data_IF_760783856058
#
_entry.id   IF_760783856058
#
_cell.length_a   1.000
_cell.length_b   1.000
_cell.length_c   1.000
_cell.angle_alpha   90.00
_cell.angle_beta   90.00
_cell.angle_gamma   90.00
#
_symmetry.space_group_name_H-M   'P 1'
#
loop_
_entity.id
_entity.type
_entity.pdbx_description
1 polymer ?
#
# COMPACT_ATOMS: atom_id res chain seq x y z
N UNK A 1 12.42 2.72 9.05
CA UNK A 1 13.80 2.99 8.46
C UNK A 1 14.43 2.03 8.80
N UNK A 2 15.30 1.15 7.82
CA UNK A 2 16.31 0.14 8.52
C UNK A 2 17.39 0.81 9.38
N UNK A 3 17.97 0.49 10.77
CA UNK A 3 19.53 1.31 11.03
C UNK A 3 20.32 0.06 10.98
N UNK A 4 21.05 -0.15 10.48
CA UNK A 4 22.28 -1.05 10.85
C UNK A 4 22.99 -0.45 12.38
N UNK A 5 23.42 -1.52 13.08
CA UNK A 5 23.44 -1.06 14.21
C UNK A 5 24.86 -2.87 14.88
N UNK A 6 25.70 -2.63 14.78
CA UNK A 6 26.61 -4.05 15.23
C UNK A 6 26.76 -4.79 14.25
N UNK A 7 26.42 -4.89 12.72
CA UNK A 7 26.49 -5.84 11.93
C UNK A 7 25.33 -6.35 11.75
N UNK A 8 23.89 -6.28 12.43
CA UNK A 8 22.42 -6.80 12.41
C UNK A 8 21.66 -5.42 11.77
N UNK A 9 21.08 -5.57 10.70
CA UNK A 9 19.82 -4.60 10.41
C UNK A 9 18.77 -5.06 11.02
N UNK A 10 18.35 -3.57 12.16
CA UNK A 10 17.12 -3.85 12.95
C UNK A 10 16.45 -2.60 11.73
N UNK A 11 14.70 -3.08 12.32
CA UNK A 11 13.78 -2.33 11.48
C UNK A 11 13.01 -1.27 12.75
N UNK A 12 13.52 -0.08 12.27
CA UNK A 12 13.23 1.17 13.29
C UNK A 12 11.68 1.78 12.96
N UNK A 13 10.93 1.54 13.49
CA UNK A 13 9.23 1.80 13.47
C UNK A 13 9.27 3.50 13.42
N UNK A 14 8.98 4.28 12.60
CA UNK A 14 8.70 5.75 12.56
C UNK A 14 7.12 6.10 11.91
N UNK A 15 6.74 7.20 12.77
CA UNK A 15 5.47 7.52 12.84
C UNK A 15 5.80 8.54 11.55
N UNK A 16 4.55 7.41 10.75
CA UNK A 16 4.87 8.60 8.66
C UNK A 16 3.61 9.79 9.20
N UNK A 17 3.50 10.60 8.74
CA UNK A 17 3.56 11.82 8.20
C UNK A 17 1.85 11.93 7.48
N UNK A 18 0.88 12.76 7.90
CA UNK A 18 -0.11 12.62 7.08
C UNK A 18 -0.34 12.95 5.58
N UNK A 19 0.69 13.32 5.20
CA UNK A 19 0.79 13.76 3.16
C UNK A 19 1.09 12.52 2.63
N UNK A 20 2.64 12.04 3.88
CA UNK A 20 3.29 10.65 3.10
C UNK A 20 1.89 8.97 3.69
N UNK A 21 1.30 9.39 4.65
CA UNK A 21 0.71 8.07 4.69
C UNK A 21 -0.07 8.21 3.41
N UNK A 22 -0.86 9.13 3.22
CA UNK A 22 -2.05 9.54 2.12
C UNK A 22 -0.91 8.96 0.75
N UNK A 23 0.15 9.45 0.85
CA UNK A 23 0.73 8.73 -1.16
C UNK A 23 0.94 7.24 -0.88
N UNK A 24 1.67 6.97 0.45
CA UNK A 24 1.44 5.44 0.34
C UNK A 24 0.23 4.67 0.16
N UNK A 25 -0.80 5.30 0.50
CA UNK A 25 -2.30 4.87 0.10
C UNK A 25 -3.17 4.57 -1.13
N UNK A 26 -1.98 5.90 -1.93
CA UNK A 26 -1.78 6.02 -3.27
C UNK A 26 -1.37 4.92 -4.14
N UNK A 27 -0.04 5.06 -3.50
CA UNK A 27 0.88 4.05 -4.21
C UNK A 27 0.08 2.24 -4.18
N UNK A 28 -0.35 1.73 -3.08
CA UNK A 28 -0.73 0.26 -3.01
C UNK A 28 -1.85 -0.01 -4.34
N UNK A 29 -3.01 1.70 -4.13
CA UNK A 29 -4.28 0.98 -4.79
C UNK A 29 -3.48 0.98 -5.90
N UNK A 30 -2.92 1.79 -6.60
CA UNK A 30 -2.32 1.48 -7.99
C UNK A 30 -1.44 0.28 -8.32
N UNK A 31 -0.56 0.14 -7.37
CA UNK A 31 0.50 -1.36 -7.67
C UNK A 31 -0.80 -2.49 -7.81
N UNK A 32 -1.55 -2.43 -6.68
CA UNK A 32 -2.76 -3.55 -6.46
C UNK A 32 -3.47 -3.51 -8.39
N UNK A 33 -4.05 -2.44 -8.11
CA UNK A 33 -4.50 -2.31 -9.63
C UNK A 33 -4.02 -2.61 -11.05
N UNK A 34 -2.48 -2.51 -11.23
CA UNK A 34 -1.40 -2.68 -11.90
C UNK A 34 -1.17 -4.06 -11.86
N UNK A 35 -1.33 -4.89 -11.10
CA UNK A 35 -0.70 -6.42 -11.32
C UNK A 35 -1.89 -7.50 -11.21
N UNK A 36 -3.22 -6.87 -11.09
CA UNK A 36 -4.13 -7.63 -11.84
C UNK A 36 -5.00 -7.73 -13.12
N UNK A 37 -4.35 -9.08 -13.96
CA UNK A 37 -4.78 -9.15 -15.13
C UNK A 37 -6.02 -9.04 -14.87
N UNK A 38 -6.59 -9.00 -17.00
CA UNK A 38 -7.40 -9.38 -17.08
C UNK A 38 -8.86 -8.10 -18.05
N UNK A 39 -8.34 -7.26 -16.91
CA UNK A 39 -9.36 -5.70 -17.11
C UNK A 39 -9.36 -4.08 -17.58
N UNK A 40 -9.71 -3.42 -17.71
CA UNK A 40 -9.47 -2.17 -17.82
C UNK A 40 -9.23 -1.53 -17.04
N UNK A 41 -7.82 -0.91 -16.87
CA UNK A 41 -7.25 -0.41 -15.37
C UNK A 41 -8.33 0.62 -14.27
N UNK A 42 -9.57 0.88 -15.64
CA UNK A 42 -10.12 1.81 -14.60
C UNK A 42 -11.31 1.22 -14.04
N UNK A 43 -11.66 -0.07 -14.68
CA UNK A 43 -12.70 -0.75 -14.02
C UNK A 43 -12.31 -1.70 -12.38
N UNK A 44 -10.70 -1.72 -12.74
CA UNK A 44 -9.89 -2.55 -11.60
C UNK A 44 -9.52 -1.53 -10.59
N UNK A 45 -9.28 0.08 -10.76
CA UNK A 45 -9.04 1.06 -9.39
C UNK A 45 -10.75 1.09 -9.42
N UNK A 46 -11.55 1.02 -10.01
CA UNK A 46 -13.31 0.94 -9.22
C UNK A 46 -13.52 0.27 -8.67
N UNK A 47 -13.16 -0.78 -8.67
CA UNK A 47 -13.10 -2.10 -7.80
C UNK A 47 -12.58 -2.42 -6.37
N UNK A 48 -10.98 -2.25 -6.63
CA UNK A 48 -9.97 -2.05 -5.06
C UNK A 48 -10.68 -0.94 -4.39
N UNK A 49 -11.36 0.36 -5.06
CA UNK A 49 -11.86 1.74 -3.82
C UNK A 49 -12.97 1.42 -3.33
N UNK A 50 -13.43 0.57 -4.07
CA UNK A 50 -14.67 0.16 -3.28
C UNK A 50 -14.22 -1.10 -1.96
N UNK A 51 -13.68 -2.27 -2.62
CA UNK A 51 -12.79 -2.93 -1.63
C UNK A 51 -12.02 -2.20 -0.41
N UNK A 52 -11.81 -1.23 -0.95
CA UNK A 52 -10.15 0.07 0.08
C UNK A 52 -11.57 0.38 1.25
N UNK A 53 -12.98 0.41 0.95
CA UNK A 53 -13.68 1.58 1.38
C UNK A 53 -14.32 0.40 2.62
N UNK A 54 -14.33 -0.66 2.12
CA UNK A 54 -14.75 -2.19 3.15
C UNK A 54 -14.04 -2.39 3.90
N UNK A 55 -12.54 -2.11 3.66
CA UNK A 55 -11.30 -2.26 4.76
C UNK A 55 -10.93 -4.15 4.37
N UNK A 56 -11.18 -3.93 2.66
CA UNK A 56 -11.05 -5.48 2.38
C UNK A 56 -10.17 -5.22 1.24
N UNK A 57 -9.34 -6.42 0.48
CA UNK A 57 -8.74 -6.43 -0.56
C UNK A 57 -7.04 -6.20 -0.42
N UNK A 58 -6.67 -6.44 -1.90
CA UNK A 58 -5.21 -6.48 -1.69
C UNK A 58 -4.08 -5.10 -1.00
N UNK A 59 -5.12 -4.31 -1.43
CA UNK A 59 -4.48 -2.92 -1.08
C UNK A 59 -4.05 -2.69 0.56
N UNK A 60 -5.21 -3.21 1.37
CA UNK A 60 -5.50 -3.33 2.75
C UNK A 60 -4.80 -4.20 3.39
N UNK A 61 -4.10 -5.08 2.74
CA UNK A 61 -3.55 -6.32 2.73
C UNK A 61 -1.73 -6.29 3.34
N UNK A 62 -1.48 -4.81 2.63
CA UNK A 62 -0.13 -4.27 2.17
C UNK A 62 -0.06 -3.30 3.69
N UNK A 63 -1.43 -2.64 4.25
CA UNK A 63 -1.22 -1.50 4.86
C UNK A 63 -0.92 -2.41 6.47
N UNK A 64 -1.57 -3.44 6.44
CA UNK A 64 -1.61 -4.43 7.76
C UNK A 64 -0.16 -4.76 7.81
#
# INVERSE_FOLDING_TARGET
KARCIGGSTHQVPIEIGSTQGKALAIGWLLGVSRKCPGLKFAFKLSSELVDAAKASGNAMRKKE
#
